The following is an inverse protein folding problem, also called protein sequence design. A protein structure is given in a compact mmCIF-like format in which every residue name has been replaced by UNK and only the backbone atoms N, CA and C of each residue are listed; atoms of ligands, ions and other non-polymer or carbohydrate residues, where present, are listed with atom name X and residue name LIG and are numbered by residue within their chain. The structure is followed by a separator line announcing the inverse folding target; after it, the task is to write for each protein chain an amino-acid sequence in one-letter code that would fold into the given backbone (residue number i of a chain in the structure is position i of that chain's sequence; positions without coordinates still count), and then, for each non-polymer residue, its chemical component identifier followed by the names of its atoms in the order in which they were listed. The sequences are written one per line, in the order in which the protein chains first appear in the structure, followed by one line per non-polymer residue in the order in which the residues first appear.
data_IF_765770676698
#
_entry.id   IF_765770676698
#
_cell.length_a   1.000
_cell.length_b   1.000
_cell.length_c   1.000
_cell.angle_alpha   90.00
_cell.angle_beta   90.00
_cell.angle_gamma   90.00
#
_symmetry.space_group_name_H-M   'P 1'
#
loop_
_entity.id
_entity.type
_entity.pdbx_description
1 polymer ?
#
# COMPACT_ATOMS: atom_id res chain seq x y z
N UNK A 1 41.74 -8.08 32.94
CA UNK A 1 40.44 -7.30 32.77
C UNK A 1 39.74 -8.78 32.74
N UNK A 2 39.49 -9.46 32.89
CA UNK A 2 39.22 -11.29 33.37
C UNK A 2 38.02 -11.50 32.47
N UNK A 3 38.58 -12.00 31.75
CA UNK A 3 36.98 -12.13 30.76
C UNK A 3 36.00 -13.21 31.63
N UNK A 4 36.63 -14.00 32.23
CA UNK A 4 35.47 -14.85 32.76
C UNK A 4 34.19 -13.68 33.87
N UNK A 5 34.17 -12.83 34.11
CA UNK A 5 33.92 -11.82 34.67
C UNK A 5 32.93 -11.06 33.75
N UNK A 6 33.09 -10.69 32.58
CA UNK A 6 32.35 -10.42 31.57
C UNK A 6 31.32 -11.30 31.08
N UNK A 7 31.93 -12.74 31.07
CA UNK A 7 30.85 -13.79 30.53
C UNK A 7 29.88 -13.41 31.81
N UNK A 8 29.91 -13.81 32.84
CA UNK A 8 29.17 -13.75 34.09
C UNK A 8 27.85 -12.57 34.16
N UNK A 9 28.88 -11.18 33.88
CA UNK A 9 27.74 -9.88 34.10
C UNK A 9 26.51 -10.53 32.46
N UNK A 10 27.31 -10.49 30.83
CA UNK A 10 26.54 -10.72 30.41
C UNK A 10 24.83 -11.85 30.66
N UNK A 11 25.66 -13.03 31.05
CA UNK A 11 24.56 -13.68 31.46
C UNK A 11 23.71 -13.42 33.06
N UNK A 12 23.99 -12.30 33.73
CA UNK A 12 23.17 -12.16 34.68
C UNK A 12 22.31 -11.00 33.98
N UNK A 13 22.94 -10.20 33.05
CA UNK A 13 21.68 -9.31 31.96
C UNK A 13 20.77 -9.62 31.44
N UNK A 14 21.07 -11.13 30.55
CA UNK A 14 20.19 -11.75 29.94
C UNK A 14 19.03 -12.83 30.28
N UNK A 15 19.12 -13.05 31.86
CA UNK A 15 18.38 -13.87 32.26
C UNK A 15 17.15 -13.28 32.41
N UNK A 16 17.01 -11.93 32.24
CA UNK A 16 15.53 -11.27 32.23
C UNK A 16 14.93 -11.49 31.51
N UNK A 17 15.65 -11.66 30.46
CA UNK A 17 14.98 -11.65 28.74
C UNK A 17 14.83 -12.93 28.75
N UNK A 18 15.45 -14.43 29.22
CA UNK A 18 15.17 -15.47 28.64
C UNK A 18 14.14 -15.83 29.37
N UNK A 19 13.75 -15.26 30.62
CA UNK A 19 12.61 -16.04 31.55
C UNK A 19 11.41 -15.02 31.30
N UNK A 20 11.44 -14.21 30.26
CA UNK A 20 10.20 -13.41 30.36
C UNK A 20 9.94 -13.81 28.40
N UNK A 21 10.68 -14.29 27.72
CA UNK A 21 10.35 -15.38 26.29
C UNK A 21 10.09 -16.80 26.66
N UNK A 22 10.46 -17.11 27.71
CA UNK A 22 9.98 -18.41 28.12
C UNK A 22 8.71 -18.49 28.47
N UNK A 23 8.17 -17.21 29.64
CA UNK A 23 6.63 -17.48 29.88
C UNK A 23 5.82 -16.98 28.84
N UNK A 24 5.88 -16.03 27.88
CA UNK A 24 5.28 -15.54 26.72
C UNK A 24 5.12 -17.21 26.06
N UNK A 25 5.81 -17.98 25.57
CA UNK A 25 5.45 -19.44 25.01
C UNK A 25 4.69 -19.99 25.62
N UNK A 26 4.93 -20.71 27.47
CA UNK A 26 4.08 -20.96 27.73
C UNK A 26 2.27 -20.75 27.88
N UNK A 27 2.46 -19.23 27.84
CA UNK A 27 0.89 -18.31 27.81
C UNK A 27 -0.08 -18.51 26.52
N UNK A 28 1.03 -19.22 25.29
CA UNK A 28 0.30 -19.76 23.86
C UNK A 28 0.13 -20.47 23.68
N UNK A 29 1.23 -21.46 24.56
CA UNK A 29 0.56 -22.88 24.42
C UNK A 29 -0.77 -23.27 25.08
N UNK A 30 -0.74 -22.29 26.34
CA UNK A 30 -2.34 -22.60 27.30
C UNK A 30 -3.43 -22.14 26.67
N UNK A 31 -3.40 -20.79 25.88
CA UNK A 31 -4.04 -20.65 24.99
C UNK A 31 -4.88 -21.42 23.51
N UNK A 32 -3.82 -22.09 23.22
CA UNK A 32 -4.08 -23.08 21.89
C UNK A 32 -4.61 -24.47 22.69
N UNK A 33 -4.20 -24.64 24.06
CA UNK A 33 -5.28 -26.10 24.67
C UNK A 33 -6.61 -25.91 24.93
N UNK A 34 -7.05 -24.52 25.04
CA UNK A 34 -8.47 -24.58 25.64
C UNK A 34 -8.73 -24.11 24.26
N UNK A 35 -8.63 -23.22 23.28
CA UNK A 35 -9.35 -23.33 21.78
C UNK A 35 -9.28 -24.67 21.79
N UNK A 36 -8.34 -25.60 21.55
CA UNK A 36 -9.00 -26.90 21.16
C UNK A 36 -9.81 -27.63 21.89
N UNK A 37 -10.41 -27.62 23.17
CA UNK A 37 -11.14 -27.99 23.93
C UNK A 37 -12.98 -27.74 24.18
N UNK A 38 -13.04 -26.66 23.14
CA UNK A 38 -14.55 -26.25 23.31
C UNK A 38 -15.17 -26.59 21.62
N UNK A 39 -14.77 -27.17 21.08
CA UNK A 39 -15.43 -27.33 19.60
C UNK A 39 -15.83 -29.26 20.00
N UNK A 40 -16.84 -29.60 20.39
CA UNK A 40 -17.88 -30.51 20.49
C UNK A 40 -18.98 -30.45 21.22
N UNK A 41 -20.50 -29.26 20.39
CA UNK A 41 -21.67 -29.77 20.50
C UNK A 41 -22.09 -29.28 18.99
N UNK A 42 -23.10 -30.12 18.45
CA UNK A 42 -23.29 -29.88 17.08
C UNK A 42 -24.64 -29.46 17.23
N UNK A 43 -25.18 -28.41 16.20
CA UNK A 43 -26.04 -27.77 15.62
C UNK A 43 -26.28 -27.18 14.30
N UNK A 44 -26.55 -28.54 13.50
CA UNK A 44 -26.31 -28.43 12.08
C UNK A 44 -27.42 -26.87 11.66
N UNK A 45 -27.45 -25.71 11.56
CA UNK A 45 -27.95 -24.55 11.19
C UNK A 45 -27.56 -24.15 10.20
N UNK A 46 -28.29 -24.65 8.98
CA UNK A 46 -27.88 -24.43 7.39
C UNK A 46 -28.31 -23.02 7.29
N UNK A 47 -26.93 -22.35 7.40
CA UNK A 47 -26.95 -20.51 6.86
C UNK A 47 -26.19 -20.76 6.00
N UNK A 48 -26.35 -20.96 4.66
CA UNK A 48 -25.83 -20.30 3.51
C UNK A 48 -24.71 -19.77 3.92
N UNK A 49 -23.93 -20.10 3.66
CA UNK A 49 -22.37 -19.55 3.32
C UNK A 49 -22.03 -18.54 2.33
N UNK A 50 -22.32 -17.41 2.48
CA UNK A 50 -22.50 -16.86 1.56
C UNK A 50 -20.91 -16.46 1.11
N UNK A 51 -20.54 -17.35 0.49
CA UNK A 51 -19.33 -17.07 -0.72
C UNK A 51 -19.62 -15.91 -1.05
N UNK A 52 -19.24 -14.89 -0.69
CA UNK A 52 -18.89 -13.62 -1.73
C UNK A 52 -18.01 -13.97 -2.34
N UNK A 53 -18.61 -13.66 -3.90
CA UNK A 53 -17.73 -14.14 -4.98
C UNK A 53 -16.68 -12.68 -4.95
N UNK A 54 -15.17 -13.49 -5.70
CA UNK A 54 -14.56 -12.29 -5.12
C UNK A 54 -15.03 -11.01 -5.93
N UNK A 55 -15.65 -10.00 -5.37
CA UNK A 55 -15.83 -8.84 -5.81
C UNK A 55 -14.70 -8.25 -6.96
N UNK A 56 -15.20 -8.40 -8.42
CA UNK A 56 -13.85 -7.87 -9.09
C UNK A 56 -13.99 -6.76 -9.00
N UNK A 57 -13.18 -6.13 -8.88
CA UNK A 57 -12.73 -4.84 -8.10
C UNK A 57 -12.20 -4.14 -9.39
N UNK A 58 -12.94 -3.39 -9.93
CA UNK A 58 -12.34 -2.71 -11.26
C UNK A 58 -12.01 -1.25 -10.90
N UNK A 59 -10.86 -0.55 -11.34
CA UNK A 59 -10.63 0.78 -11.33
C UNK A 59 -10.78 1.53 -12.77
N UNK A 60 -11.13 2.52 -12.62
CA UNK A 60 -10.83 3.80 -13.94
C UNK A 60 -9.15 3.45 -14.03
N UNK A 61 -9.06 4.58 -14.68
CA UNK A 61 -7.75 4.65 -15.46
C UNK A 61 -7.64 5.81 -14.14
N UNK A 62 -6.49 6.24 -13.17
CA UNK A 62 -6.46 7.49 -13.09
C UNK A 62 -6.70 8.80 -13.48
N UNK A 63 -5.69 8.77 -14.46
CA UNK A 63 -5.48 9.83 -15.25
C UNK A 63 -6.66 9.57 -16.61
N UNK A 64 -7.49 10.83 -16.84
CA UNK A 64 -8.14 11.23 -18.37
C UNK A 64 -7.04 10.79 -19.49
N UNK A 65 -7.43 9.93 -20.69
CA UNK A 65 -6.69 9.15 -21.99
C UNK A 65 -5.56 9.44 -21.53
N UNK A 66 -5.20 8.48 -20.48
CA UNK A 66 -3.61 8.39 -19.27
C UNK A 66 -2.98 7.53 -20.32
N UNK A 67 -1.65 7.61 -20.71
CA UNK A 67 -0.67 6.22 -21.17
C UNK A 67 0.32 6.14 -20.15
N UNK A 68 0.73 4.68 -20.07
CA UNK A 68 1.85 4.42 -18.87
C UNK A 68 2.86 4.18 -19.56
N UNK A 69 3.75 5.31 -19.04
CA UNK A 69 5.05 5.48 -19.52
C UNK A 69 6.05 4.38 -18.68
N UNK A 70 5.72 4.24 -17.48
CA UNK A 70 6.12 3.49 -16.57
C UNK A 70 6.01 2.11 -16.26
N UNK A 71 6.15 0.89 -16.34
CA UNK A 71 5.19 -0.28 -15.81
C UNK A 71 5.51 -0.48 -14.79
N UNK A 72 4.68 -1.54 -13.64
CA UNK A 72 5.41 -2.27 -12.53
C UNK A 72 6.45 -2.88 -12.65
N UNK A 73 6.84 -3.08 -11.92
CA UNK A 73 8.19 -4.30 -11.43
C UNK A 73 8.81 -4.45 -10.56
N UNK A 74 8.52 -5.60 -9.40
CA UNK A 74 9.08 -5.95 -8.50
C UNK A 74 10.35 -6.61 -8.64
N UNK A 75 10.33 -7.16 -10.04
CA UNK A 75 11.83 -8.21 -9.86
C UNK A 75 12.64 -7.45 -11.19
N UNK A 76 12.37 -6.99 -12.00
CA UNK A 76 13.13 -6.62 -12.81
C UNK A 76 13.02 -5.20 -12.27
N UNK A 77 14.29 -4.80 -12.52
CA UNK A 77 15.27 -2.96 -12.49
C UNK A 77 14.89 -2.51 -13.46
N UNK A 78 14.52 -1.01 -13.05
CA UNK A 78 13.60 -0.08 -14.52
C UNK A 78 14.65 1.00 -13.87
N UNK A 79 14.84 2.25 -15.21
CA UNK A 79 16.19 3.00 -14.95
C UNK A 79 15.59 4.31 -14.46
N UNK A 80 15.92 4.56 -13.09
CA UNK A 80 15.90 6.04 -13.01
C UNK A 80 16.54 7.50 -13.65
N UNK A 81 15.93 7.70 -14.46
CA UNK A 81 17.09 8.61 -15.20
C UNK A 81 17.10 10.15 -14.05
N UNK A 82 16.46 10.47 -13.48
CA UNK A 82 16.77 11.58 -12.86
C UNK A 82 17.58 10.68 -11.58
N UNK A 83 17.64 9.77 -11.33
CA UNK A 83 18.53 9.24 -9.87
C UNK A 83 19.86 8.81 -10.66
N UNK A 84 19.73 8.90 -11.74
CA UNK A 84 20.70 7.71 -12.58
C UNK A 84 21.22 6.21 -11.85
N UNK A 85 20.07 6.18 -11.53
CA UNK A 85 20.11 3.96 -10.88
C UNK A 85 19.48 3.46 -11.24
N UNK A 86 19.52 2.20 -11.18
CA UNK A 86 18.46 1.13 -11.53
C UNK A 86 17.94 0.97 -10.07
N UNK A 87 16.21 0.40 -10.50
CA UNK A 87 15.41 -0.08 -8.75
C UNK A 87 14.41 -0.55 -9.14
N UNK A 88 13.63 -0.84 -8.62
CA UNK A 88 12.73 -1.83 -8.48
C UNK A 88 11.44 -0.55 -8.78
N UNK A 89 10.48 -0.62 -9.84
CA UNK A 89 9.42 0.48 -9.65
C UNK A 89 8.07 -0.53 -9.25
N UNK A 90 7.66 -0.22 -7.97
CA UNK A 90 6.38 -0.64 -7.23
C UNK A 90 5.46 -0.05 -7.43
N UNK A 91 4.90 0.99 -8.53
CA UNK A 91 3.89 1.44 -9.01
C UNK A 91 3.77 1.80 -10.41
N UNK A 92 2.53 2.29 -11.21
CA UNK A 92 2.30 2.70 -12.62
C UNK A 92 2.46 4.11 -12.63
N UNK A 93 3.80 4.60 -13.59
CA UNK A 93 3.76 5.69 -13.89
C UNK A 93 2.87 6.55 -15.09
N UNK A 94 2.04 7.11 -15.11
CA UNK A 94 0.42 7.27 -15.77
C UNK A 94 0.96 9.13 -16.54
N UNK A 95 0.88 9.27 -17.65
CA UNK A 95 1.12 10.60 -18.34
C UNK A 95 -0.22 10.90 -18.88
N UNK A 96 -0.39 12.40 -18.92
CA UNK A 96 -1.74 12.87 -19.09
C UNK A 96 -1.17 13.87 -20.05
N UNK A 97 -2.08 14.81 -20.64
CA UNK A 97 -2.57 15.64 -21.15
C UNK A 97 -1.06 17.11 -20.06
N UNK A 98 -0.64 17.65 -19.88
CA UNK A 98 -0.31 18.97 -19.11
C UNK A 98 -1.70 19.90 -18.71
N UNK A 99 -1.89 19.77 -17.10
CA UNK A 99 -2.70 19.91 -16.35
C UNK A 99 -3.88 19.20 -16.15
N UNK A 100 -4.09 17.35 -16.66
CA UNK A 100 -4.83 16.45 -16.96
C UNK A 100 -5.30 15.82 -15.66
N UNK A 101 -6.61 15.66 -15.52
CA UNK A 101 -7.26 15.28 -13.59
C UNK A 101 -6.23 13.99 -14.01
N UNK A 102 -6.32 14.01 -12.07
CA UNK A 102 -6.22 12.72 -11.43
C UNK A 102 -7.73 12.42 -10.95
N UNK A 103 -7.73 10.95 -11.20
CA UNK A 103 -9.25 10.57 -10.93
C UNK A 103 -9.05 9.65 -9.77
N UNK A 104 -10.24 9.41 -8.80
CA UNK A 104 -10.12 8.59 -7.68
C UNK A 104 -10.39 7.55 -8.73
N UNK A 105 -9.75 6.11 -8.82
CA UNK A 105 -10.12 5.06 -9.78
C UNK A 105 -10.95 4.43 -9.06
N UNK A 106 -11.32 4.44 -7.56
CA UNK A 106 -12.74 3.41 -6.64
C UNK A 106 -13.29 4.69 -5.43
N UNK A 107 -14.35 4.58 -5.16
CA UNK A 107 -15.01 4.77 -3.81
C UNK A 107 -14.05 4.67 -2.73
N UNK A 108 -13.92 5.62 -2.27
CA UNK A 108 -13.37 5.37 -0.94
C UNK A 108 -13.30 6.82 -0.07
N UNK A 109 -12.07 6.27 0.66
CA UNK A 109 -11.82 7.89 2.03
C UNK A 109 -10.45 7.79 2.15
N UNK A 110 -9.84 9.38 1.74
CA UNK A 110 -9.13 9.95 1.50
C UNK A 110 -8.70 9.75 3.24
N UNK A 111 -6.90 9.16 3.55
CA UNK A 111 -6.71 8.69 4.66
C UNK A 111 -5.61 9.82 5.21
N UNK A 112 -4.72 10.16 3.95
CA UNK A 112 -3.58 10.79 3.82
C UNK A 112 -3.57 11.96 2.54
N UNK A 113 -3.32 13.46 3.39
CA UNK A 113 -2.81 14.29 2.04
C UNK A 113 -1.22 14.72 2.61
N UNK A 114 0.09 14.53 1.84
CA UNK A 114 1.34 14.63 2.26
C UNK A 114 1.75 15.50 1.31
N UNK A 115 2.18 16.25 1.28
CA UNK A 115 3.63 16.83 0.23
C UNK A 115 5.06 16.73 0.70
N UNK A 116 5.92 16.53 -0.19
CA UNK A 116 7.04 16.41 -0.07
C UNK A 116 8.13 16.91 -0.77
N UNK A 117 8.75 17.66 -1.04
CA UNK A 117 10.28 17.75 -2.04
C UNK A 117 10.70 16.42 -3.07
N UNK A 118 10.87 15.42 -2.45
CA UNK A 118 11.19 14.23 -3.01
C UNK A 118 9.99 13.64 -3.97
N UNK A 119 8.87 13.45 -3.43
CA UNK A 119 7.62 12.70 -4.05
C UNK A 119 6.43 14.06 -4.58
N UNK A 120 6.65 15.24 -4.31
CA UNK A 120 5.64 16.05 -4.50
C UNK A 120 4.54 15.72 -3.57
N UNK A 121 3.37 16.11 -4.00
CA UNK A 121 1.97 16.07 -3.39
C UNK A 121 1.67 14.69 -3.47
N UNK A 122 1.13 14.27 -2.44
CA UNK A 122 0.81 12.74 -2.41
C UNK A 122 -0.67 12.69 -1.59
N UNK A 123 -0.99 11.68 -2.43
CA UNK A 123 -2.88 11.35 -1.68
C UNK A 123 -2.93 10.12 -1.59
N UNK A 124 -3.29 9.44 -0.25
CA UNK A 124 -3.49 8.07 0.14
C UNK A 124 -5.30 8.01 0.18
N UNK A 125 -5.80 7.28 -0.54
CA UNK A 125 -7.30 6.64 0.04
C UNK A 125 -7.15 5.59 -0.04
N UNK A 126 -8.49 5.21 1.33
CA UNK A 126 -8.62 3.92 1.59
C UNK A 126 -9.61 3.37 0.78
N UNK A 127 -10.50 2.14 0.33
CA UNK A 127 -11.13 1.11 0.12
C UNK A 127 -11.51 0.56 1.20
N UNK A 128 -12.98 -0.74 0.30
CA UNK A 128 -12.97 -1.68 1.39
C UNK A 128 -12.22 -2.83 0.38
N UNK A 129 -12.15 -4.20 1.44
CA UNK A 129 -11.71 -4.86 1.11
C UNK A 129 -9.92 -4.72 1.04
N UNK A 130 -9.33 -4.11 2.30
CA UNK A 130 -7.99 -3.88 2.44
C UNK A 130 -7.56 -3.36 1.70
N UNK A 131 -8.14 -2.87 0.62
CA UNK A 131 -7.08 -2.22 -0.77
C UNK A 131 -6.86 -0.51 -0.42
N UNK A 132 -6.29 0.24 -0.52
CA UNK A 132 -5.38 1.27 -0.73
C UNK A 132 -5.02 2.13 -1.98
N UNK A 133 -5.44 3.29 -2.60
CA UNK A 133 -4.12 3.51 -3.70
C UNK A 133 -3.50 5.08 -3.30
N UNK A 134 -2.74 5.19 -4.01
CA UNK A 134 -1.82 6.18 -3.36
C UNK A 134 -1.64 7.09 -4.84
N UNK A 135 -1.79 8.25 -4.57
CA UNK A 135 -1.78 8.87 -6.09
C UNK A 135 -0.33 10.12 -5.39
N UNK A 136 0.89 10.11 -6.36
CA UNK A 136 1.83 10.57 -6.38
C UNK A 136 2.32 11.54 -7.28
N UNK A 137 3.32 12.53 -7.24
CA UNK A 137 3.79 13.58 -7.94
C UNK A 137 2.40 14.51 -8.34
N UNK A 138 1.55 15.19 -7.99
CA UNK A 138 0.63 15.61 -7.76
C UNK A 138 0.89 17.29 -7.64
N UNK A 139 0.36 18.18 -8.46
CA UNK A 139 0.20 19.75 -7.77
C UNK A 139 -0.39 19.39 -6.48
N UNK A 140 0.47 20.88 -5.91
CA UNK A 140 0.00 21.23 -4.53
C UNK A 140 -1.49 21.45 -4.35
N UNK A 141 -1.76 21.85 -5.45
CA UNK A 141 -3.15 22.56 -5.45
C UNK A 141 -4.63 21.47 -5.33
N UNK A 142 -4.37 20.70 -4.71
CA UNK A 142 -5.28 19.43 -4.44
C UNK A 142 -6.69 19.51 -4.40
N UNK A 143 -7.62 18.71 -4.58
CA UNK A 143 -9.18 18.90 -4.89
C UNK A 143 -9.95 18.35 -3.55
N UNK A 144 -8.97 17.68 -2.82
CA UNK A 144 -9.56 17.13 -1.31
C UNK A 144 -8.33 16.65 0.10
N UNK A 145 -8.89 16.91 0.58
CA UNK A 145 -8.13 16.64 2.05
C UNK A 145 -8.35 15.25 2.69
N UNK A 146 -7.68 15.49 4.03
CA UNK A 146 -8.04 13.88 4.52
C UNK A 146 -9.73 14.20 5.26
N UNK A 147 -9.83 12.62 5.19
CA UNK A 147 -11.52 12.32 5.62
C UNK A 147 -12.33 12.58 4.57
N UNK A 148 -11.83 13.45 3.53
CA UNK A 148 -13.37 13.13 2.70
C UNK A 148 -13.51 11.63 1.85
N UNK A 149 -14.87 11.74 1.46
CA UNK A 149 -15.46 10.69 0.95
C UNK A 149 -15.23 11.22 -0.64
N UNK A 150 -14.88 10.01 -1.42
CA UNK A 150 -14.86 10.11 -2.81
C UNK A 150 -15.40 9.26 -3.54
N UNK A 151 -15.78 9.15 -4.90
CA UNK A 151 -16.50 8.41 -5.78
C UNK A 151 -15.64 8.42 -6.83
N UNK A 152 -16.13 6.82 -7.19
CA UNK A 152 -15.25 6.15 -8.70
C UNK A 152 -15.20 7.75 -9.84
N UNK A 153 -14.03 7.92 -10.37
CA UNK A 153 -13.81 9.39 -11.49
C UNK A 153 -13.90 10.28 -10.67
N UNK A 154 -14.27 10.57 -9.70
CA UNK A 154 -14.26 12.09 -8.97
C UNK A 154 -12.63 12.36 -8.95
N UNK A 155 -12.55 13.96 -9.65
CA UNK A 155 -11.21 14.69 -9.75
C UNK A 155 -10.60 14.96 -8.00
N UNK A 156 -9.50 14.48 -7.64
CA UNK A 156 -8.95 14.50 -6.82
C UNK A 156 -7.90 15.51 -6.57
N UNK A 157 -7.13 15.96 -7.85
CA UNK A 157 -5.97 16.78 -8.51
C UNK A 157 -5.38 17.25 -9.60
N UNK A 158 -4.42 17.29 -9.80
CA UNK A 158 -3.69 17.34 -11.44
C UNK A 158 -2.83 16.53 -11.00
N UNK A 159 -2.09 16.05 -12.37
CA UNK A 159 -0.63 15.78 -12.74
C UNK A 159 0.05 16.63 -12.86
N UNK A 160 1.52 16.68 -12.14
CA UNK A 160 2.79 17.68 -12.11
C UNK A 160 4.12 16.57 -11.98
N UNK A 161 5.12 17.65 -12.52
CA UNK A 161 6.73 17.36 -12.14
C UNK A 161 7.41 18.09 -11.03
N UNK A 162 6.04 17.61 -9.41
CA UNK A 162 6.43 18.15 -8.43
C UNK A 162 7.48 16.91 -7.68
N UNK A 163 7.24 15.95 -8.29
CA UNK A 163 8.29 14.48 -7.40
C UNK A 163 9.66 14.74 -8.41
N UNK A 164 10.56 14.79 -7.27
CA UNK A 164 12.24 15.63 -7.75
C UNK A 164 12.61 14.27 -7.84
N UNK A 165 12.11 13.26 -7.30
CA UNK A 165 12.85 11.77 -7.57
C UNK A 165 12.28 11.11 -9.10
N UNK A 166 11.37 11.69 -9.56
CA UNK A 166 11.28 10.84 -10.87
C UNK A 166 11.22 12.28 -12.37
N UNK A 167 11.82 13.62 -11.76
CA UNK A 167 11.20 14.86 -12.44
C UNK A 167 12.01 14.56 -14.30
N UNK A 168 12.90 13.35 -14.19
CA UNK A 168 13.05 13.43 -15.73
C UNK A 168 11.84 13.06 -16.35
N UNK A 169 10.98 12.43 -15.80
CA UNK A 169 9.99 11.06 -16.49
C UNK A 169 8.88 13.07 -16.88
N UNK A 170 8.79 13.86 -16.48
CA UNK A 170 7.82 14.84 -16.61
C UNK A 170 6.60 15.40 -15.95
N UNK A 171 5.40 15.47 -16.27
CA UNK A 171 4.10 15.65 -15.67
C UNK A 171 3.79 14.42 -16.18
N UNK A 172 3.46 14.02 -14.53
CA UNK A 172 2.87 12.13 -14.90
C UNK A 172 2.21 11.76 -13.25
N UNK A 173 1.62 10.80 -13.35
CA UNK A 173 0.57 10.57 -12.01
C UNK A 173 1.60 9.36 -11.22
N UNK A 174 2.38 9.05 -10.58
CA UNK A 174 2.49 8.30 -9.81
C UNK A 174 1.49 7.12 -8.85
N UNK A 175 1.36 6.00 -9.34
CA UNK A 175 0.33 5.56 -8.83
C UNK A 175 0.26 4.11 -8.38
N UNK A 176 0.27 3.61 -7.35
CA UNK A 176 0.09 2.33 -6.52
C UNK A 176 -0.98 2.03 -5.90
N UNK A 177 -0.57 0.42 -5.63
CA UNK A 177 -2.29 0.08 -5.35
C UNK A 177 -1.75 -0.88 -4.13
N UNK A 178 -2.05 -0.98 -3.03
CA UNK A 178 -1.66 -1.53 -2.11
C UNK A 178 -2.85 -3.06 -1.14
N UNK A 179 -2.60 -4.04 -1.00
CA UNK A 179 -3.55 -4.57 -0.30
C UNK A 179 -2.28 -5.29 0.69
N UNK A 180 -3.08 -5.09 2.12
CA UNK A 180 -3.26 -5.81 3.32
C UNK A 180 -1.92 -5.10 3.52
N UNK A 181 -1.33 -3.97 3.13
CA UNK A 181 -0.48 -2.45 3.30
C UNK A 181 0.94 -3.41 2.30
N UNK A 182 0.57 -4.03 1.74
CA UNK A 182 1.85 -4.87 0.82
C UNK A 182 1.31 -4.12 -0.89
N UNK A 183 2.60 -3.34 -1.56
CA UNK A 183 2.27 -3.05 -2.97
C UNK A 183 2.16 -3.72 -3.94
N UNK A 184 1.43 -3.94 -4.42
CA UNK A 184 0.86 -4.85 -5.62
C UNK A 184 0.86 -4.30 -7.19
N UNK A 185 0.86 -4.85 -8.15
CA UNK A 185 1.01 -4.58 -9.49
C UNK A 185 -0.55 -4.10 -9.74
N UNK A 186 -0.85 -2.44 -10.10
CA UNK A 186 -1.59 -1.84 -9.99
C UNK A 186 -2.43 -1.96 -11.16
N UNK A 187 -2.25 -2.90 -12.45
CA UNK A 187 -2.62 -3.34 -13.82
C UNK A 187 -3.67 -5.02 -13.45
N UNK A 188 -3.22 -5.20 -12.23
CA UNK A 188 -4.47 -6.08 -12.00
C UNK A 188 -5.70 -5.30 -11.61
N UNK A 189 -5.84 -3.90 -11.51
CA UNK A 189 -7.30 -3.94 -11.06
C UNK A 189 -7.49 -2.70 -11.96
N UNK A 190 -7.01 -1.75 -12.83
CA UNK A 190 -6.64 -1.14 -14.08
C UNK A 190 -7.94 -1.57 -15.23
N UNK A 191 -8.79 -0.93 -15.34
CA UNK A 191 -9.31 -1.76 -16.96
C UNK A 191 -9.06 -1.11 -17.85
N UNK A 192 -7.82 -2.10 -18.64
CA UNK A 192 -7.82 -1.26 -20.10
C UNK A 192 -8.83 -1.02 -20.73
N UNK A 193 -9.71 -0.07 -21.27
CA UNK A 193 -10.19 0.21 -22.30
C UNK A 193 -9.60 -0.59 -23.51
N UNK A 194 -10.05 -1.55 -23.85
CA UNK A 194 -10.16 -2.16 -25.75
C UNK A 194 -10.74 -1.06 -26.48
N UNK A 195 -9.70 -0.50 -27.33
CA UNK A 195 -9.88 -0.09 -28.19
C UNK A 195 -10.70 -0.46 -29.05
#
# INVERSE_FOLDING_TARGET
MDYKENIKNFFIRFKKVIVASSVCLLAIAIIGVVAAKSSNTGYLNDQAVNTSSPTNISFVMPVENGEIIKDYSATSLKYNATLKQWEAHKAVDIKGADDANVLACYDGTVVSVKSSYLTGTVITIKHNNSLQTVYGSLDENVLVKEGDKVVKGQAIGKVSSSAKNESADGNHLHFEVLKDNVKVDPNLFLTTSEK
#
